data_IF_141751566790
#
_entry.id   IF_141751566790
#
_cell.length_a   1.000
_cell.length_b   1.000
_cell.length_c   1.000
_cell.angle_alpha   90.00
_cell.angle_beta   90.00
_cell.angle_gamma   90.00
#
_symmetry.space_group_name_H-M   'P 1'
#
loop_
_entity.id
_entity.type
_entity.pdbx_description
1 polymer ?
#
# COMPACT_ATOMS: atom_id res chain seq x y z
N UNK A 1 -15.90 8.46 -9.99
CA UNK A 1 -15.91 9.08 -8.90
C UNK A 1 -14.05 9.48 -8.34
N UNK A 2 -13.28 10.28 -8.91
CA UNK A 2 -12.31 10.82 -8.53
C UNK A 2 -12.05 10.98 -6.65
N UNK A 3 -11.12 10.90 -5.96
CA UNK A 3 -10.80 10.92 -5.35
C UNK A 3 -9.58 11.61 -4.63
N UNK A 4 -9.08 12.49 -4.69
CA UNK A 4 -7.69 13.69 -4.44
C UNK A 4 -7.72 13.42 -2.76
N UNK A 5 -6.33 13.05 -2.58
CA UNK A 5 -5.69 13.70 -0.76
C UNK A 5 -5.24 14.98 -1.20
N UNK A 6 -5.96 16.10 -0.16
CA UNK A 6 -5.10 17.22 0.10
C UNK A 6 -4.40 17.34 0.95
N UNK A 7 -3.11 18.21 0.85
CA UNK A 7 -2.49 18.74 1.85
C UNK A 7 -3.21 20.14 2.10
N UNK A 8 -2.96 20.09 3.40
CA UNK A 8 -3.27 21.38 4.39
C UNK A 8 -1.97 21.74 4.97
N UNK A 9 -1.71 23.00 4.92
CA UNK A 9 -0.44 23.52 5.69
C UNK A 9 -0.50 24.51 6.64
N UNK A 10 0.21 24.51 7.64
CA UNK A 10 0.05 25.38 9.06
C UNK A 10 1.35 25.55 8.97
N UNK A 11 1.69 26.58 9.29
CA UNK A 11 3.23 27.59 9.77
C UNK A 11 3.09 28.62 10.74
N UNK A 12 3.81 28.11 11.54
CA UNK A 12 3.60 29.24 13.17
C UNK A 12 5.12 29.77 12.96
N UNK A 13 5.08 31.35 13.22
CA UNK A 13 6.06 31.81 13.32
C UNK A 13 6.01 32.43 14.69
N UNK A 14 7.32 32.26 15.73
CA UNK A 14 6.83 33.15 17.27
C UNK A 14 7.88 33.85 17.16
N UNK A 15 7.80 35.20 17.66
CA UNK A 15 8.69 36.21 18.43
C UNK A 15 9.28 36.08 19.28
N UNK A 16 10.36 35.97 19.53
CA UNK A 16 11.47 35.47 20.86
C UNK A 16 10.98 36.47 22.23
N UNK A 17 10.69 36.04 22.98
CA UNK A 17 10.88 37.12 24.26
C UNK A 17 11.75 37.60 24.23
N UNK A 18 11.84 39.15 25.04
CA UNK A 18 13.15 40.01 24.92
C UNK A 18 12.65 40.46 26.38
N UNK A 19 12.61 39.64 27.46
CA UNK A 19 12.33 40.21 28.51
C UNK A 19 10.99 39.98 29.09
N UNK A 20 10.78 40.06 30.47
CA UNK A 20 9.92 39.48 30.97
C UNK A 20 8.32 40.10 31.25
N UNK A 21 8.23 41.21 30.44
CA UNK A 21 7.51 42.49 30.18
C UNK A 21 6.94 42.14 28.43
N UNK A 22 7.58 41.62 27.72
CA UNK A 22 7.39 41.69 26.21
C UNK A 22 6.39 40.41 26.04
N UNK A 23 4.81 40.63 25.67
CA UNK A 23 3.94 40.12 25.29
C UNK A 23 4.51 39.18 24.03
N UNK A 24 3.65 37.67 24.00
CA UNK A 24 4.02 36.98 22.94
C UNK A 24 3.33 37.02 21.84
N UNK A 25 4.10 37.05 20.66
CA UNK A 25 3.39 37.35 19.10
C UNK A 25 3.56 36.73 18.30
N UNK A 26 2.81 35.63 18.25
CA UNK A 26 2.55 34.60 17.10
C UNK A 26 2.01 34.65 16.05
N UNK A 27 2.43 34.82 14.64
CA UNK A 27 1.68 34.43 13.53
C UNK A 27 1.28 32.98 13.17
N UNK A 28 0.34 32.45 12.93
CA UNK A 28 -0.55 31.38 12.46
C UNK A 28 -0.38 31.52 10.90
N UNK A 29 -0.30 31.27 9.72
CA UNK A 29 -0.40 30.24 8.78
C UNK A 29 -1.39 29.48 8.21
N UNK A 30 -2.67 29.76 8.24
CA UNK A 30 -3.14 28.02 7.54
C UNK A 30 -3.75 28.13 6.15
N UNK A 31 -3.61 27.53 5.48
CA UNK A 31 -3.66 27.29 4.24
C UNK A 31 -5.44 27.76 4.24
N UNK A 32 -5.91 28.40 2.93
CA UNK A 32 -7.04 28.35 2.56
C UNK A 32 -7.93 26.89 2.44
N UNK A 33 -8.81 26.41 3.06
CA UNK A 33 -9.73 25.65 3.03
C UNK A 33 -10.55 25.35 1.79
N UNK A 34 -10.65 24.49 1.11
CA UNK A 34 -11.48 24.00 -0.31
C UNK A 34 -12.66 24.55 -0.20
N UNK A 35 -12.94 25.55 -1.36
CA UNK A 35 -14.66 26.11 -0.92
C UNK A 35 -15.55 25.34 -1.78
N UNK A 36 -15.29 23.84 -2.46
CA UNK A 36 -15.80 22.93 -3.33
C UNK A 36 -15.70 21.35 -2.77
N UNK A 37 -16.05 20.40 -3.39
CA UNK A 37 -16.17 19.43 -2.20
C UNK A 37 -16.92 18.77 -1.27
N UNK A 38 -17.13 17.34 -0.71
CA UNK A 38 -17.02 16.82 0.01
C UNK A 38 -16.21 16.15 0.61
N UNK A 39 -16.20 15.82 2.14
CA UNK A 39 -15.22 15.04 2.96
C UNK A 39 -16.01 13.65 2.80
N UNK A 40 -15.13 12.66 2.18
CA UNK A 40 -15.48 11.60 1.87
C UNK A 40 -15.44 10.37 3.38
N UNK A 41 -15.03 11.18 4.43
CA UNK A 41 -14.90 10.33 5.51
C UNK A 41 -15.42 10.96 6.46
N UNK A 42 -15.88 10.78 7.71
CA UNK A 42 -16.29 11.55 8.60
C UNK A 42 -15.70 12.60 9.05
N UNK A 43 -15.83 13.83 9.40
CA UNK A 43 -15.36 14.84 9.93
C UNK A 43 -14.73 14.42 11.45
N UNK A 44 -13.81 14.73 12.49
CA UNK A 44 -13.45 14.68 13.50
C UNK A 44 -14.80 14.47 14.46
N UNK A 45 -14.71 13.61 15.91
CA UNK A 45 -15.41 13.79 16.81
C UNK A 45 -15.41 15.37 17.43
N UNK A 46 -16.41 15.41 18.00
CA UNK A 46 -16.73 16.50 18.94
C UNK A 46 -15.55 16.31 20.17
N UNK A 47 -14.47 17.64 20.67
CA UNK A 47 -13.83 17.03 21.49
C UNK A 47 -14.09 18.19 22.67
N UNK A 48 -15.38 18.28 22.62
CA UNK A 48 -16.47 18.29 24.18
C UNK A 48 -16.57 17.51 24.79
N UNK A 49 -15.96 17.93 26.79
CA UNK A 49 -16.06 16.76 27.72
C UNK A 49 -17.49 16.58 27.43
N UNK A 50 -17.92 14.95 27.41
CA UNK A 50 -19.41 14.48 27.22
C UNK A 50 -19.70 14.91 28.86
N UNK A 51 -20.94 15.45 28.13
CA UNK A 51 -22.20 15.85 29.76
C UNK A 51 -22.30 14.78 30.48
N UNK A 52 -21.68 15.45 31.50
CA UNK A 52 -22.01 14.04 33.09
C UNK A 52 -23.54 13.50 33.50
N UNK A 53 -23.69 12.48 33.39
CA UNK A 53 -24.84 11.78 33.81
C UNK A 53 -25.47 12.55 35.28
N UNK A 54 -24.83 13.47 35.75
CA UNK A 54 -25.55 13.92 37.00
C UNK A 54 -25.65 15.49 36.29
N UNK A 55 -25.18 15.94 35.33
CA UNK A 55 -25.68 17.44 34.58
C UNK A 55 -27.34 17.19 34.77
N UNK A 56 -28.03 18.10 35.22
CA UNK A 56 -29.60 18.28 35.06
C UNK A 56 -29.28 18.55 33.38
N UNK A 57 -30.32 18.10 32.26
CA UNK A 57 -30.60 17.76 31.19
C UNK A 57 -31.16 19.01 31.38
N UNK A 58 -30.76 20.35 30.47
CA UNK A 58 -31.05 21.63 30.27
C UNK A 58 -32.55 21.25 29.22
N UNK A 59 -33.42 21.11 29.37
CA UNK A 59 -34.17 20.66 28.45
C UNK A 59 -34.94 22.21 27.76
N UNK A 60 -34.12 22.43 27.28
CA UNK A 60 -34.68 23.25 26.55
C UNK A 60 -33.86 23.69 25.13
N UNK A 61 -34.72 23.83 23.88
CA UNK A 61 -34.72 23.44 22.22
C UNK A 61 -33.77 22.19 22.09
N UNK A 62 -35.00 21.23 22.05
CA UNK A 62 -35.27 19.94 21.40
C UNK A 62 -35.95 20.47 19.80
N UNK A 63 -35.18 21.78 19.28
CA UNK A 63 -35.56 21.82 17.55
C UNK A 63 -34.08 22.52 16.92
N UNK A 64 -33.18 22.38 17.54
CA UNK A 64 -31.79 22.08 16.83
C UNK A 64 -30.79 21.37 17.29
N UNK A 65 -31.08 19.95 16.68
CA UNK A 65 -29.60 18.97 17.05
C UNK A 65 -28.66 19.07 16.21
N UNK A 66 -28.27 20.24 16.18
CA UNK A 66 -26.91 20.14 15.33
C UNK A 66 -25.93 20.86 16.13
N UNK A 67 -25.89 22.06 17.34
CA UNK A 67 -24.80 22.50 16.90
C UNK A 67 -23.57 22.67 18.36
N UNK A 68 -23.33 21.88 18.71
CA UNK A 68 -22.39 21.88 19.86
C UNK A 68 -20.78 21.19 19.15
N UNK A 69 -20.90 21.33 18.02
CA UNK A 69 -19.40 20.86 17.44
C UNK A 69 -19.01 22.64 16.70
N UNK A 70 -17.97 22.26 16.52
CA UNK A 70 -16.94 23.38 15.52
C UNK A 70 -18.00 23.20 14.01
N UNK A 71 -18.26 24.65 13.46
CA UNK A 71 -19.28 24.30 11.85
C UNK A 71 -18.42 23.89 11.00
N UNK A 72 -17.07 23.22 11.06
CA UNK A 72 -16.60 21.89 10.16
C UNK A 72 -16.61 22.18 9.18
N UNK A 73 -16.60 23.15 8.35
CA UNK A 73 -16.42 23.99 6.69
C UNK A 73 -15.06 24.47 6.33
N UNK A 74 -13.90 24.83 7.17
CA UNK A 74 -13.25 25.03 6.75
C UNK A 74 -12.09 25.05 8.24
N UNK A 75 -10.71 24.27 7.67
CA UNK A 75 -9.88 24.25 8.97
C UNK A 75 -9.60 25.37 9.61
N UNK A 76 -10.06 26.64 8.93
CA UNK A 76 -9.64 27.71 9.69
C UNK A 76 -10.22 28.53 10.83
N UNK A 77 -12.01 28.19 10.18
CA UNK A 77 -12.72 28.14 11.50
C UNK A 77 -12.99 26.96 12.40
N UNK A 78 -12.96 25.62 12.16
CA UNK A 78 -12.23 24.74 13.30
C UNK A 78 -11.12 25.37 13.93
N UNK A 79 -10.10 25.98 13.52
CA UNK A 79 -8.69 26.01 14.58
C UNK A 79 -9.29 27.47 15.79
N UNK A 80 -10.08 27.98 14.94
CA UNK A 80 -10.97 29.16 15.86
C UNK A 80 -11.85 28.73 16.78
N UNK A 81 -12.31 27.93 16.32
CA UNK A 81 -13.31 27.60 17.60
C UNK A 81 -12.85 26.38 18.87
N UNK A 82 -11.56 25.91 18.11
CA UNK A 82 -11.00 24.76 19.27
C UNK A 82 -10.04 25.41 19.87
N UNK A 83 -9.31 26.89 19.02
CA UNK A 83 -8.36 27.64 20.11
C UNK A 83 -8.93 28.26 20.87
N UNK A 84 -10.16 28.68 20.74
CA UNK A 84 -11.05 29.47 22.17
C UNK A 84 -11.80 28.39 23.04
N UNK A 85 -11.43 27.33 22.38
CA UNK A 85 -12.35 26.39 23.60
C UNK A 85 -11.36 25.29 24.48
N UNK A 86 -10.30 26.14 24.87
CA UNK A 86 -9.00 25.19 25.73
C UNK A 86 -9.14 24.47 26.27
N UNK A 87 -10.38 24.46 27.17
CA UNK A 87 -11.08 23.04 28.61
C UNK A 87 -11.34 21.96 27.93
N UNK A 88 -11.44 21.79 26.39
CA UNK A 88 -11.33 20.53 25.68
C UNK A 88 -9.56 20.18 25.60
N UNK A 89 -8.92 20.74 25.63
CA UNK A 89 -7.58 19.77 25.61
C UNK A 89 -6.39 19.97 27.36
N UNK A 90 -7.56 20.23 28.29
CA UNK A 90 -7.62 20.27 29.99
C UNK A 90 -6.96 18.43 30.13
N UNK A 91 -6.00 17.76 29.39
CA UNK A 91 -5.64 16.57 30.11
C UNK A 91 -5.39 16.77 31.69
N UNK A 92 -6.29 16.23 31.88
CA UNK A 92 -6.44 15.92 33.56
C UNK A 92 -4.82 15.69 33.75
N UNK A 93 -5.03 16.92 34.72
CA UNK A 93 -3.23 17.24 35.90
C UNK A 93 -2.71 15.87 36.44
N UNK A 94 -2.20 15.03 36.09
CA UNK A 94 -1.55 13.79 37.22
C UNK A 94 -1.00 14.84 38.07
N UNK A 95 -1.64 14.62 39.26
CA UNK A 95 -0.85 15.67 40.79
C UNK A 95 0.18 15.85 41.08
N UNK A 96 1.00 15.01 40.36
CA UNK A 96 2.70 14.48 40.92
C UNK A 96 3.68 15.65 40.66
N UNK A 97 3.14 16.80 39.40
CA UNK A 97 4.26 17.36 39.21
C UNK A 97 4.05 19.26 39.38
N UNK A 98 4.63 19.78 40.02
CA UNK A 98 4.44 21.55 40.52
C UNK A 98 5.03 21.81 39.16
N UNK A 99 3.77 22.00 38.66
CA UNK A 99 3.14 22.86 36.77
C UNK A 99 4.20 24.26 36.97
N UNK A 100 5.32 23.68 36.53
CA UNK A 100 6.37 24.88 36.11
C UNK A 100 5.66 25.91 34.93
N UNK A 101 5.22 27.29 35.85
CA UNK A 101 4.73 28.50 34.85
C UNK A 101 5.19 27.97 33.24
N UNK A 102 4.08 28.14 32.68
CA UNK A 102 4.39 27.89 31.57
C UNK A 102 5.28 29.50 30.51
N UNK A 103 6.23 29.37 29.85
CA UNK A 103 7.32 30.37 29.44
C UNK A 103 6.39 31.68 28.63
N UNK A 104 4.83 31.08 28.61
CA UNK A 104 4.51 31.89 27.76
C UNK A 104 2.81 31.93 27.82
N UNK A 105 2.42 32.65 28.70
CA UNK A 105 0.96 32.91 29.18
C UNK A 105 0.17 33.00 27.76
N UNK A 106 -0.97 31.80 27.44
CA UNK A 106 -1.69 32.27 26.30
C UNK A 106 -1.51 31.56 24.64
N UNK A 107 -0.23 30.93 24.71
CA UNK A 107 -0.17 30.45 23.39
C UNK A 107 -0.56 28.57 23.35
N UNK A 108 -0.54 28.09 24.90
CA UNK A 108 -0.75 26.81 25.28
C UNK A 108 -2.14 25.95 24.06
N UNK A 109 -2.73 27.34 24.81
CA UNK A 109 -4.22 26.56 24.30
C UNK A 109 -4.34 26.43 22.27
N UNK A 110 -4.06 27.31 22.39
CA UNK A 110 -4.46 27.53 20.21
C UNK A 110 -2.98 26.46 19.60
N UNK A 111 -2.11 26.44 20.43
CA UNK A 111 -1.08 25.00 19.66
C UNK A 111 -1.48 23.72 20.49
N UNK A 112 -2.46 23.12 21.25
CA UNK A 112 -2.57 22.22 21.48
C UNK A 112 -3.76 21.56 20.09
N UNK A 113 -4.53 23.02 20.01
CA UNK A 113 -5.54 22.97 19.55
C UNK A 113 -5.05 22.64 18.22
N UNK A 114 -4.11 23.00 17.73
CA UNK A 114 -3.51 23.32 16.30
C UNK A 114 -2.82 21.66 16.06
N UNK A 115 -2.36 21.17 17.25
CA UNK A 115 -1.44 19.63 17.37
C UNK A 115 -2.85 19.08 17.31
N UNK A 116 -3.62 19.11 17.70
CA UNK A 116 -4.38 17.54 18.37
C UNK A 116 -5.12 17.62 16.80
N UNK A 117 -5.33 18.74 15.84
CA UNK A 117 -6.33 19.09 14.66
C UNK A 117 -5.62 17.98 13.58
N UNK A 118 -3.96 18.48 13.53
CA UNK A 118 -3.13 17.55 12.76
C UNK A 118 -3.19 16.73 13.00
N UNK A 119 -3.02 15.86 14.39
CA UNK A 119 -3.10 14.68 14.87
C UNK A 119 -4.49 13.99 14.37
N UNK A 120 -5.32 14.35 14.84
CA UNK A 120 -6.75 13.30 14.27
C UNK A 120 -6.24 13.25 12.39
N UNK A 121 -6.08 14.29 11.73
CA UNK A 121 -6.03 14.32 10.50
C UNK A 121 -5.15 12.94 9.94
N UNK A 122 -3.83 12.94 10.72
CA UNK A 122 -3.19 12.13 10.40
C UNK A 122 -3.69 10.51 10.67
N UNK A 123 -4.13 10.11 11.81
CA UNK A 123 -5.03 9.08 12.16
C UNK A 123 -5.80 8.83 11.61
N UNK A 124 -7.33 9.70 10.73
CA UNK A 124 -7.86 9.61 10.12
C UNK A 124 -7.39 9.17 8.64
N UNK A 125 -5.81 9.40 8.25
CA UNK A 125 -5.34 9.13 7.05
C UNK A 125 -4.66 7.34 7.02
N UNK A 126 -4.63 7.41 7.92
CA UNK A 126 -3.85 6.16 8.42
C UNK A 126 -4.94 4.94 8.47
N UNK A 127 -6.13 5.47 9.43
CA UNK A 127 -7.34 4.38 8.71
C UNK A 127 -7.92 4.45 7.53
N UNK A 128 -7.66 5.29 6.48
CA UNK A 128 -8.33 5.23 5.26
C UNK A 128 -7.20 4.71 4.53
N UNK A 129 -5.84 4.37 4.67
CA UNK A 129 -5.13 3.96 3.80
C UNK A 129 -5.20 2.63 4.12
N UNK A 130 -5.62 2.33 5.41
CA UNK A 130 -5.86 0.58 5.73
C UNK A 130 -6.54 0.28 5.80
N UNK A 131 -8.49 0.64 4.94
CA UNK A 131 -9.12 0.64 4.50
C UNK A 131 -9.61 0.43 3.08
N UNK A 132 -8.93 1.06 2.41
CA UNK A 132 -8.61 0.89 1.07
C UNK A 132 -7.41 0.12 0.38
N UNK A 133 -6.41 -0.34 1.16
CA UNK A 133 -5.42 -1.51 1.20
C UNK A 133 -6.43 -2.62 1.40
N UNK A 134 -7.10 -3.20 2.79
CA UNK A 134 -7.74 -4.29 3.39
C UNK A 134 -8.78 -4.54 1.84
N UNK A 135 -9.12 -2.89 1.06
CA UNK A 135 -10.21 -3.30 -0.11
C UNK A 135 -9.62 -4.05 -1.50
N UNK A 136 -8.46 -3.53 -1.18
CA UNK A 136 -7.56 -3.78 -2.93
C UNK A 136 -7.19 -5.56 -2.39
N UNK A 137 -6.81 -5.60 -1.23
CA UNK A 137 -6.71 -7.37 -0.86
C UNK A 137 -8.15 -8.07 -1.14
N UNK A 138 -8.82 -7.27 -0.68
CA UNK A 138 -10.60 -8.36 -1.08
C UNK A 138 -10.56 -8.73 -2.57
N UNK A 139 -10.13 -7.67 -3.49
CA UNK A 139 -10.36 -7.61 -4.64
C UNK A 139 -9.40 -8.60 -5.44
N UNK A 140 -7.74 -8.62 -4.95
CA UNK A 140 -7.02 -9.67 -5.17
C UNK A 140 -7.41 -11.06 -4.72
N UNK A 141 -8.08 -11.18 -3.53
CA UNK A 141 -8.33 -12.05 -3.40
C UNK A 141 -9.64 -13.37 -4.20
N UNK A 142 -10.09 -12.33 -5.04
CA UNK A 142 -11.14 -13.14 -6.07
C UNK A 142 -10.95 -13.39 -7.63
N UNK A 143 -9.69 -14.43 -7.90
CA UNK A 143 -8.61 -14.78 -8.57
C UNK A 143 -9.58 -15.18 -10.29
N UNK A 144 -10.82 -15.46 -9.86
CA UNK A 144 -11.90 -16.11 -11.09
C UNK A 144 -12.24 -14.91 -11.70
N UNK A 145 -12.05 -13.73 -11.55
CA UNK A 145 -12.82 -12.49 -12.20
C UNK A 145 -12.20 -11.61 -12.60
N UNK A 146 -10.63 -12.36 -12.78
CA UNK A 146 -9.50 -11.49 -13.30
C UNK A 146 -9.14 -11.49 -15.22
N UNK A 147 -10.02 -12.58 -15.41
CA UNK A 147 -10.03 -13.03 -16.86
C UNK A 147 -10.50 -11.19 -17.96
N UNK A 148 -10.72 -10.09 -16.91
CA UNK A 148 -10.60 -8.90 -17.99
C UNK A 148 -9.28 -8.22 -17.25
N UNK A 149 -8.26 -8.04 -18.13
CA UNK A 149 -6.96 -7.55 -17.94
C UNK A 149 -7.07 -6.45 -17.95
N UNK A 150 -8.09 -5.21 -18.40
CA UNK A 150 -8.25 -3.86 -17.58
C UNK A 150 -8.80 -3.64 -15.65
N UNK A 151 -9.21 -4.75 -15.34
CA UNK A 151 -9.42 -4.66 -13.93
C UNK A 151 -7.70 -4.74 -13.17
N UNK A 152 -7.15 -6.10 -13.59
CA UNK A 152 -5.49 -5.99 -12.83
C UNK A 152 -4.71 -5.04 -13.37
N UNK A 153 -5.05 -3.97 -14.35
CA UNK A 153 -4.61 -2.68 -14.50
C UNK A 153 -4.78 -1.76 -13.71
N UNK A 154 -6.12 -1.95 -13.57
CA UNK A 154 -6.98 -0.58 -12.37
C UNK A 154 -6.38 -0.57 -11.05
N UNK A 155 -6.34 -2.53 -10.60
CA UNK A 155 -5.85 -2.64 -9.00
C UNK A 155 -4.67 -2.27 -9.14
N UNK A 156 -3.39 -2.95 -10.25
CA UNK A 156 -2.28 -2.31 -9.93
C UNK A 156 -1.54 -0.59 -9.83
N UNK A 157 -2.91 0.22 -11.20
CA UNK A 157 -2.54 1.56 -10.86
C UNK A 157 -2.97 2.01 -9.28
N UNK A 158 -3.71 2.41 -8.70
CA UNK A 158 -4.60 2.12 -7.17
C UNK A 158 -3.02 1.70 -6.56
N UNK A 159 -2.65 0.33 -6.74
CA UNK A 159 -1.79 0.07 -5.71
C UNK A 159 0.06 0.86 -5.84
N UNK A 160 0.24 1.10 -7.00
CA UNK A 160 1.26 1.96 -7.25
C UNK A 160 1.26 3.35 -6.72
N UNK A 161 -0.43 3.87 -6.63
CA UNK A 161 -0.63 5.75 -6.10
C UNK A 161 0.38 5.28 -4.56
N UNK A 162 -0.73 4.03 -4.02
CA UNK A 162 -0.19 3.89 -2.61
C UNK A 162 1.24 3.41 -2.12
N UNK A 163 1.82 3.14 -3.19
CA UNK A 163 3.05 3.03 -3.03
C UNK A 163 4.28 3.98 -2.94
N UNK A 164 3.65 5.35 -3.48
CA UNK A 164 4.60 6.66 -3.74
C UNK A 164 3.85 7.61 -2.58
N UNK A 165 2.49 7.33 -2.55
CA UNK A 165 1.87 8.52 -0.97
C UNK A 165 2.61 8.02 0.00
N UNK A 166 2.45 6.75 0.61
CA UNK A 166 2.71 6.19 1.82
C UNK A 166 4.23 6.66 2.45
N UNK A 167 5.39 6.56 1.57
CA UNK A 167 6.77 6.87 1.95
C UNK A 167 6.66 8.61 1.99
N UNK A 168 5.71 9.63 1.55
CA UNK A 168 6.00 10.80 1.05
C UNK A 168 4.80 11.47 2.72
N UNK A 169 4.58 10.47 3.28
CA UNK A 169 3.06 11.05 4.76
C UNK A 169 3.95 10.62 5.39
N UNK A 170 5.06 9.67 5.37
CA UNK A 170 5.85 8.64 6.46
C UNK A 170 6.84 9.92 6.64
N UNK A 171 7.63 10.37 5.51
CA UNK A 171 8.85 11.32 5.49
C UNK A 171 8.18 12.55 6.34
N UNK A 172 7.39 13.11 6.16
CA UNK A 172 6.59 14.64 6.55
C UNK A 172 6.05 13.90 8.26
N UNK A 173 5.77 12.97 8.66
CA UNK A 173 5.30 12.31 9.93
C UNK A 173 6.68 12.63 10.81
N UNK A 174 7.54 11.79 10.01
CA UNK A 174 9.68 12.26 10.71
C UNK A 174 9.87 13.09 10.60
N UNK A 175 9.72 14.25 9.92
CA UNK A 175 9.82 15.25 10.41
C UNK A 175 9.44 16.62 10.53
N UNK A 176 7.74 16.29 10.88
CA UNK A 176 7.84 17.09 12.28
C UNK A 176 7.73 16.40 13.47
N UNK A 177 7.81 14.86 14.04
CA UNK A 177 8.70 15.06 14.95
C UNK A 177 9.87 15.12 15.18
N UNK A 178 10.74 15.59 14.41
CA UNK A 178 12.11 15.79 14.68
C UNK A 178 12.02 17.66 14.74
N UNK A 179 10.91 18.08 14.09
CA UNK A 179 11.14 19.87 13.99
C UNK A 179 10.11 19.96 15.48
N UNK A 180 9.29 19.44 15.55
CA UNK A 180 8.23 20.04 16.69
C UNK A 180 8.41 19.44 18.34
N UNK A 181 8.54 18.09 18.10
CA UNK A 181 9.13 17.07 18.84
C UNK A 181 10.24 16.96 19.60
N UNK A 182 11.40 17.20 18.93
CA UNK A 182 13.17 16.81 18.81
C UNK A 182 12.63 15.34 18.96
N UNK A 183 12.34 14.63 18.45
CA UNK A 183 12.47 13.03 18.64
C UNK A 183 13.21 12.60 17.23
N UNK A 184 14.33 12.22 17.67
CA UNK A 184 14.96 11.44 16.59
C UNK A 184 14.23 10.21 16.15
N UNK A 185 13.99 10.50 14.48
CA UNK A 185 12.91 9.80 13.86
C UNK A 185 13.76 7.79 13.86
N UNK A 186 14.41 7.56 14.97
CA UNK A 186 14.81 6.02 14.47
C UNK A 186 14.19 5.48 15.45
N UNK A 187 13.33 4.07 14.92
CA UNK A 187 12.84 3.54 15.88
C UNK A 187 13.30 3.13 17.32
N UNK A 188 12.79 2.35 18.09
CA UNK A 188 13.10 2.10 19.74
C UNK A 188 13.94 0.98 19.27
N UNK A 189 15.29 0.93 19.62
CA UNK A 189 16.35 0.19 19.43
C UNK A 189 17.75 0.34 19.25
N UNK A 190 18.32 1.26 18.80
CA UNK A 190 19.23 1.99 17.85
C UNK A 190 20.14 2.70 19.04
N UNK A 191 21.24 2.82 19.56
CA UNK A 191 21.74 3.25 20.33
C UNK A 191 21.90 5.12 19.74
N UNK A 192 21.23 6.11 20.45
CA UNK A 192 21.28 7.57 20.56
C UNK A 192 22.55 8.07 19.81
N UNK A 193 22.57 8.22 18.15
CA UNK A 193 23.77 8.66 17.78
C UNK A 193 23.64 10.20 18.02
N UNK A 194 24.17 10.84 18.72
CA UNK A 194 24.88 12.62 19.10
C UNK A 194 23.60 13.35 19.08
N UNK A 195 23.35 14.05 20.24
CA UNK A 195 22.88 15.64 20.35
C UNK A 195 23.28 16.09 19.01
N UNK A 196 22.83 16.69 17.57
CA UNK A 196 22.45 17.71 17.70
C UNK A 196 21.81 18.64 18.21
N UNK A 197 21.99 19.13 19.43
CA UNK A 197 20.63 19.95 19.61
C UNK A 197 20.96 21.64 19.00
N UNK A 198 20.32 21.94 17.99
CA UNK A 198 20.14 22.80 17.70
C UNK A 198 19.17 24.07 18.54
N UNK A 199 19.88 25.01 19.36
CA UNK A 199 19.34 25.90 19.90
C UNK A 199 17.73 26.74 19.17
N UNK A 200 16.68 26.09 19.21
CA UNK A 200 15.73 26.88 18.43
C UNK A 200 14.86 27.69 19.55
N UNK A 201 14.66 28.75 19.37
CA UNK A 201 13.98 29.60 20.19
C UNK A 201 12.48 29.30 20.59
N UNK A 202 12.00 28.11 20.15
CA UNK A 202 11.00 27.48 20.46
C UNK A 202 10.95 26.57 21.45
N UNK A 203 12.14 26.69 22.08
CA UNK A 203 12.94 25.49 22.99
C UNK A 203 11.69 25.41 24.34
N UNK A 204 11.52 26.66 24.96
CA UNK A 204 10.90 26.59 26.19
C UNK A 204 9.08 26.28 25.91
N UNK A 205 8.85 26.03 24.49
CA UNK A 205 7.57 26.11 24.25
C UNK A 205 7.62 24.33 23.83
N UNK A 206 8.19 24.01 22.91
CA UNK A 206 8.40 22.62 22.67
C UNK A 206 8.07 21.55 23.84
N UNK A 207 8.91 21.88 24.79
CA UNK A 207 8.95 21.08 26.15
C UNK A 207 8.26 21.06 27.10
N UNK A 208 7.04 21.85 26.84
CA UNK A 208 6.03 21.86 27.59
C UNK A 208 4.27 20.48 27.58
N UNK A 209 4.14 20.22 28.49
CA UNK A 209 3.53 19.26 28.92
C UNK A 209 2.41 19.01 27.85
N UNK A 210 1.97 20.05 27.90
CA UNK A 210 0.26 19.97 26.59
C UNK A 210 0.58 19.43 25.11
N UNK A 211 2.08 20.50 24.94
CA UNK A 211 2.46 19.56 23.55
C UNK A 211 3.06 18.03 23.34
N UNK A 212 4.07 18.34 24.88
CA UNK A 212 4.50 16.72 24.74
C UNK A 212 3.64 15.51 24.67
N UNK A 213 2.23 15.55 25.27
CA UNK A 213 1.26 14.89 25.49
C UNK A 213 0.81 14.26 24.19
N UNK A 214 1.09 14.83 22.93
CA UNK A 214 0.68 14.60 21.33
C UNK A 214 1.82 13.49 21.02
N UNK A 215 2.96 13.82 21.58
CA UNK A 215 4.26 12.75 20.65
C UNK A 215 3.41 11.41 20.38
N UNK A 216 3.42 10.72 21.41
CA UNK A 216 3.02 9.43 21.45
C UNK A 216 2.33 9.12 20.47
N UNK A 217 0.77 9.75 20.11
CA UNK A 217 -0.18 9.34 18.78
C UNK A 217 0.73 9.83 17.63
N UNK A 218 1.73 10.89 17.25
CA UNK A 218 2.33 11.26 16.23
C UNK A 218 3.53 10.05 16.20
N UNK A 219 3.76 9.20 17.19
CA UNK A 219 4.53 8.01 17.18
C UNK A 219 3.64 6.49 16.46
N UNK A 220 2.73 6.74 16.90
CA UNK A 220 1.48 5.86 16.52
C UNK A 220 1.47 5.79 14.78
N UNK A 221 0.79 7.28 14.49
CA UNK A 221 0.84 7.34 12.95
C UNK A 221 1.80 7.22 12.05
N UNK A 222 3.25 7.72 12.29
CA UNK A 222 4.76 6.89 11.92
C UNK A 222 4.76 5.28 11.90
N UNK A 223 4.36 4.61 13.16
CA UNK A 223 4.39 3.36 12.89
C UNK A 223 3.08 2.58 11.97
N UNK A 224 1.96 3.17 11.90
CA UNK A 224 1.18 2.60 11.28
C UNK A 224 1.30 2.88 9.53
N UNK A 225 2.37 3.94 9.18
CA UNK A 225 2.95 3.80 8.30
C UNK A 225 3.70 3.22 7.90
N UNK A 226 4.72 2.63 8.28
CA UNK A 226 5.48 1.73 8.00
C UNK A 226 5.01 0.83 8.06
N UNK A 227 4.13 -0.05 9.26
CA UNK A 227 3.34 -1.14 8.62
C UNK A 227 2.56 -1.21 7.06
N UNK A 228 1.63 0.36 6.94
CA UNK A 228 1.28 0.14 5.67
C UNK A 228 2.16 0.35 4.02
N UNK A 229 3.22 0.95 4.62
CA UNK A 229 4.53 0.57 3.73
C UNK A 229 5.00 -0.97 3.11
N UNK A 230 4.92 -1.66 4.22
CA UNK A 230 5.60 -3.16 4.01
C UNK A 230 3.68 -3.81 3.90
N UNK A 231 2.66 -3.43 4.12
CA UNK A 231 1.54 -4.15 3.54
C UNK A 231 1.62 -4.11 1.82
N UNK A 232 1.97 -2.42 1.58
CA UNK A 232 1.40 -2.17 0.12
C UNK A 232 2.57 -2.83 -0.66
N UNK A 233 3.67 -3.01 -0.30
CA UNK A 233 4.94 -4.06 -0.80
C UNK A 233 4.62 -5.44 -1.24
N UNK A 234 3.52 -5.63 -0.16
CA UNK A 234 3.41 -7.67 -0.26
C UNK A 234 2.09 -7.53 -1.58
N UNK A 235 1.38 -6.57 -1.16
CA UNK A 235 0.21 -6.41 -2.05
C UNK A 235 0.90 -6.49 -3.66
N UNK A 236 2.02 -5.66 -3.74
CA UNK A 236 2.29 -5.80 -4.74
C UNK A 236 3.17 -7.02 -5.73
N UNK A 237 3.50 -7.40 -4.66
CA UNK A 237 4.58 -8.85 -4.77
C UNK A 237 3.47 -10.18 -5.39
N UNK A 238 2.27 -10.14 -4.37
CA UNK A 238 1.07 -11.08 -4.91
C UNK A 238 0.47 -10.46 -6.34
N UNK A 239 0.00 -9.23 -6.42
CA UNK A 239 -0.40 -8.90 -7.83
C UNK A 239 0.28 -9.29 -8.64
N UNK A 240 1.69 -9.13 -8.80
CA UNK A 240 2.57 -9.69 -9.60
C UNK A 240 2.46 -10.93 -10.12
N UNK A 241 2.09 -11.90 -8.98
CA UNK A 241 2.07 -13.07 -9.06
C UNK A 241 1.30 -13.82 -9.76
N UNK A 242 -0.30 -12.99 -9.35
CA UNK A 242 -1.29 -13.16 -10.08
C UNK A 242 -1.71 -13.07 -11.44
N UNK A 243 -0.84 -11.83 -11.65
CA UNK A 243 -0.74 -11.75 -13.31
C UNK A 243 -0.20 -12.48 -13.52
N UNK A 244 0.57 -12.76 -13.38
CA UNK A 244 2.29 -14.31 -14.47
C UNK A 244 1.20 -15.21 -14.42
N UNK A 245 0.21 -15.56 -13.38
CA UNK A 245 -0.36 -17.18 -13.15
C UNK A 245 -1.74 -16.58 -14.18
N UNK A 246 -2.34 -15.40 -14.35
CA UNK A 246 -2.88 -15.67 -14.80
C UNK A 246 -2.83 -15.90 -16.56
N UNK A 247 -1.71 -14.61 -16.79
CA UNK A 247 -0.49 -14.97 -18.46
C UNK A 247 -0.35 -16.06 -18.55
N UNK A 248 -0.26 -16.92 -17.72
CA UNK A 248 0.36 -18.44 -17.84
C UNK A 248 -0.85 -19.48 -18.48
N UNK A 249 -2.05 -18.96 -17.65
CA UNK A 249 -3.32 -19.47 -18.02
C UNK A 249 -4.01 -19.17 -19.40
N UNK A 250 -3.52 -18.16 -19.72
CA UNK A 250 -4.50 -17.40 -20.86
C UNK A 250 -2.96 -17.36 -22.00
N UNK A 251 -2.21 -18.15 -21.57
CA UNK A 251 -0.80 -18.54 -23.00
C UNK A 251 -1.30 -20.04 -23.27
N UNK A 252 -1.58 -20.79 -21.94
CA UNK A 252 -2.33 -22.42 -22.34
C UNK A 252 -3.70 -22.25 -22.80
N UNK A 253 -4.40 -21.48 -22.60
CA UNK A 253 -5.78 -21.67 -23.28
C UNK A 253 -5.45 -21.07 -24.82
N UNK A 254 -4.55 -20.15 -24.98
CA UNK A 254 -4.21 -19.92 -26.27
C UNK A 254 -3.53 -21.47 -26.92
N UNK A 255 -2.70 -21.64 -26.58
CA UNK A 255 -1.67 -22.63 -26.64
C UNK A 255 -2.90 -23.84 -27.21
N UNK A 256 -4.07 -24.36 -26.57
CA UNK A 256 -4.75 -25.42 -26.47
C UNK A 256 -5.50 -25.31 -27.65
N UNK A 257 -6.12 -23.45 -28.05
CA UNK A 257 -6.57 -23.35 -29.49
C UNK A 257 -5.62 -23.25 -30.49
N UNK A 258 -4.52 -22.72 -30.77
CA UNK A 258 -3.42 -22.80 -31.29
C UNK A 258 -3.05 -24.30 -31.69
N UNK A 259 -3.26 -25.21 -30.80
CA UNK A 259 -2.97 -26.75 -31.02
C UNK A 259 -3.79 -27.81 -31.53
N UNK A 260 -5.25 -27.15 -31.45
CA UNK A 260 -6.70 -27.47 -32.16
C UNK A 260 -6.66 -26.85 -33.63
N UNK A 261 -6.51 -25.89 -33.68
CA UNK A 261 -6.22 -25.27 -35.54
C UNK A 261 -5.18 -26.16 -35.84
N UNK A 262 -3.85 -26.33 -35.96
CA UNK A 262 -2.91 -27.00 -36.16
C UNK A 262 -2.75 -28.40 -36.54
N UNK A 263 -3.82 -29.08 -35.41
CA UNK A 263 -4.19 -30.44 -35.66
C UNK A 263 -5.49 -30.31 -36.87
N UNK A 264 -6.46 -29.31 -36.78
CA UNK A 264 -7.36 -29.50 -38.47
C UNK A 264 -6.35 -28.90 -39.32
N UNK A 265 -5.60 -28.29 -39.52
CA UNK A 265 -4.51 -27.56 -40.51
C UNK A 265 -3.61 -29.04 -41.04
N UNK A 266 -3.19 -29.41 -40.08
CA UNK A 266 -2.68 -31.15 -40.42
C UNK A 266 -3.23 -31.89 -40.99
N UNK A 267 -4.49 -31.95 -40.78
CA UNK A 267 -5.63 -33.24 -41.66
C UNK A 267 -5.81 -32.82 -42.90
N UNK A 268 -6.46 -31.12 -42.62
CA UNK A 268 -7.22 -30.47 -43.92
C UNK A 268 -6.20 -30.61 -45.39
N UNK A 269 -4.82 -29.96 -44.69
CA UNK A 269 -3.96 -29.76 -46.14
C UNK A 269 -3.34 -30.90 -46.56
N UNK A 270 -3.22 -31.61 -46.33
CA UNK A 270 -3.01 -33.20 -47.27
C UNK A 270 -4.42 -33.56 -47.93
N UNK A 271 -5.51 -33.72 -47.44
CA UNK A 271 -6.44 -34.14 -47.89
C UNK A 271 -6.87 -32.98 -49.23
N UNK A 272 -6.84 -31.85 -48.45
CA UNK A 272 -7.17 -30.58 -50.07
C UNK A 272 -5.83 -30.71 -51.19
N UNK A 273 -4.78 -31.20 -50.89
CA UNK A 273 -3.77 -31.75 -52.07
C UNK A 273 -4.49 -32.40 -52.94
N UNK A 274 -5.19 -33.77 -52.29
CA UNK A 274 -5.58 -34.44 -53.02
C UNK A 274 -6.78 -34.18 -53.56
N UNK A 275 -7.61 -33.61 -53.22
CA UNK A 275 -8.57 -32.97 -53.91
C UNK A 275 -8.28 -32.29 -54.77
N UNK A 276 -7.48 -31.39 -54.84
CA UNK A 276 -6.64 -30.57 -56.27
C UNK A 276 -5.92 -31.25 -57.20
N UNK A 277 -5.47 -32.55 -56.52
CA UNK A 277 -4.70 -33.32 -57.62
C UNK A 277 -5.91 -34.00 -58.51
N UNK A 278 -6.61 -34.56 -57.76
CA UNK A 278 -7.91 -35.07 -58.66
C UNK A 278 -8.71 -34.01 -59.55
N UNK A 279 -8.99 -33.26 -59.20
CA UNK A 279 -9.52 -32.27 -59.78
C UNK A 279 -8.99 -31.64 -61.40
N UNK A 280 -7.59 -31.57 -61.22
CA UNK A 280 -6.55 -31.67 -62.25
C UNK A 280 -6.55 -32.10 -63.24
N UNK A 281 -6.65 -33.93 -62.89
CA UNK A 281 -6.79 -34.71 -64.40
C UNK A 281 -7.70 -34.93 -64.73
N UNK A 282 -7.66 -34.79 -66.68
CA UNK A 282 -8.45 -34.99 -67.58
C UNK A 282 -9.34 -36.74 -67.64
N UNK A 283 -7.72 -37.23 -67.64
CA UNK A 283 -8.37 -39.30 -67.63
C UNK A 283 -8.03 -39.60 -66.52
N UNK A 284 -9.31 -40.45 -66.04
CA UNK A 284 -9.68 -40.79 -64.81
C UNK A 284 -9.42 -42.05 -64.94
N UNK A 285 -9.14 -43.04 -65.86
CA UNK A 285 -8.64 -44.72 -66.28
C UNK A 285 -7.21 -44.79 -66.22
N UNK A 286 -6.18 -44.45 -66.72
CA UNK A 286 -5.27 -44.10 -66.75
C UNK A 286 -4.51 -43.83 -65.39
N UNK A 287 -5.17 -43.10 -64.52
CA UNK A 287 -4.69 -42.89 -63.09
C UNK A 287 -4.79 -43.84 -62.04
N UNK A 288 -5.94 -44.70 -62.16
CA UNK A 288 -6.60 -45.65 -61.28
C UNK A 288 -5.44 -46.33 -61.06
N UNK A 289 -4.27 -47.15 -61.97
CA UNK A 289 -3.06 -47.57 -61.34
C UNK A 289 -2.63 -46.77 -59.92
N UNK A 290 -1.80 -45.64 -60.54
CA UNK A 290 -1.29 -44.88 -59.59
C UNK A 290 -2.33 -44.37 -58.43
N UNK A 291 -3.36 -43.94 -58.74
CA UNK A 291 -4.04 -43.64 -57.34
C UNK A 291 -4.18 -44.72 -56.28
N UNK A 292 -3.77 -45.58 -56.62
CA UNK A 292 -3.57 -47.24 -56.50
C UNK A 292 -2.50 -47.45 -55.06
N UNK A 293 -1.61 -46.94 -56.01
CA UNK A 293 0.02 -47.34 -55.63
C UNK A 293 0.14 -45.60 -54.34
N UNK A 294 -0.53 -44.79 -54.90
CA UNK A 294 -0.71 -43.54 -53.56
C UNK A 294 -1.47 -43.62 -52.36
N UNK A 295 -2.68 -44.12 -52.79
CA UNK A 295 -3.42 -44.48 -51.11
C UNK A 295 -2.72 -45.56 -50.67
N UNK A 296 -2.21 -46.64 -50.85
CA UNK A 296 -1.45 -47.41 -50.51
C UNK A 296 -0.05 -46.39 -49.28
N UNK A 297 0.52 -45.23 -50.12
CA UNK A 297 1.61 -45.16 -49.38
C UNK A 297 1.00 -43.62 -48.60
N UNK A 298 -0.17 -43.16 -48.87
CA UNK A 298 -0.50 -41.95 -47.73
C UNK A 298 -1.68 -42.19 -46.66
N UNK A 299 -2.22 -43.36 -46.78
CA UNK A 299 -3.05 -44.21 -45.74
C UNK A 299 -2.30 -44.42 -44.21
N UNK A 300 -1.14 -45.38 -44.96
CA UNK A 300 0.06 -45.08 -43.59
C UNK A 300 1.10 -44.31 -43.26
N UNK A 301 1.33 -43.20 -43.93
CA UNK A 301 1.95 -41.57 -43.81
C UNK A 301 1.19 -40.73 -42.67
N UNK A 302 -0.10 -40.99 -43.52
CA UNK A 302 -0.85 -39.84 -42.54
C UNK A 302 -1.60 -40.63 -41.20
N UNK A 303 -1.87 -42.00 -40.76
CA UNK A 303 -2.07 -42.90 -39.97
C UNK A 303 -0.55 -42.44 -38.80
N UNK A 304 0.60 -42.86 -39.90
CA UNK A 304 1.41 -42.64 -38.62
C UNK A 304 1.74 -41.53 -38.29
N UNK A 305 1.72 -40.45 -39.13
CA UNK A 305 1.83 -38.62 -39.01
C UNK A 305 0.99 -38.56 -37.46
N UNK A 306 0.12 -39.29 -37.61
CA UNK A 306 -0.97 -38.92 -36.48
C UNK A 306 -1.22 -39.68 -35.33
N UNK A 307 -0.31 -41.00 -35.43
CA UNK A 307 0.42 -41.83 -34.73
C UNK A 307 1.13 -41.38 -33.84
N UNK A 308 2.22 -40.43 -34.68
CA UNK A 308 3.33 -39.89 -33.72
C UNK A 308 2.83 -38.90 -32.80
N UNK A 309 2.28 -37.82 -33.75
CA UNK A 309 1.33 -36.90 -32.57
C UNK A 309 0.39 -37.47 -31.26
N UNK A 310 -0.23 -38.14 -31.68
CA UNK A 310 -1.36 -38.59 -30.57
C UNK A 310 0.02 -38.89 -29.80
N UNK A 311 0.73 -40.08 -29.71
CA UNK A 311 1.39 -40.26 -28.98
C UNK A 311 2.46 -39.51 -28.27
N UNK A 312 2.69 -38.03 -28.65
CA UNK A 312 2.90 -36.66 -28.41
C UNK A 312 2.21 -35.57 -27.40
N UNK A 313 1.23 -36.23 -27.83
CA UNK A 313 0.44 -35.55 -26.93
C UNK A 313 -0.57 -36.43 -26.00
N UNK A 314 -0.51 -37.91 -25.64
CA UNK A 314 -0.65 -38.20 -24.46
C UNK A 314 -0.19 -37.81 -23.54
N UNK A 315 -1.26 -37.98 -22.18
CA UNK A 315 -1.30 -37.45 -20.84
C UNK A 315 -0.14 -38.46 -20.21
N UNK A 316 0.36 -39.25 -20.38
CA UNK A 316 1.16 -39.78 -19.83
C UNK A 316 2.82 -39.50 -19.81
N UNK A 317 3.17 -38.60 -21.29
CA UNK A 317 4.41 -38.28 -21.68
C UNK A 317 4.63 -37.16 -20.51
N UNK A 318 3.25 -36.34 -20.12
CA UNK A 318 3.36 -35.14 -19.65
C UNK A 318 3.28 -35.60 -18.02
N UNK A 319 2.60 -36.73 -17.80
CA UNK A 319 3.04 -37.36 -16.31
C UNK A 319 4.90 -37.73 -16.23
N UNK A 320 5.06 -38.30 -17.42
CA UNK A 320 6.33 -38.98 -17.17
C UNK A 320 7.52 -37.78 -16.33
N UNK A 321 7.00 -36.69 -17.56
CA UNK A 321 7.34 -35.55 -17.26
C UNK A 321 7.58 -34.59 -16.50
N UNK A 322 6.56 -34.76 -15.71
CA UNK A 322 5.94 -33.82 -14.59
C UNK A 322 7.21 -34.91 -13.01
N UNK A 323 7.57 -36.28 -13.22
CA UNK A 323 7.97 -37.38 -12.45
C UNK A 323 9.51 -37.19 -12.77
N UNK A 324 9.75 -37.04 -13.66
CA UNK A 324 10.90 -36.62 -14.14
C UNK A 324 12.13 -35.45 -13.24
N UNK A 325 10.91 -34.25 -13.81
CA UNK A 325 11.12 -33.19 -13.20
C UNK A 325 11.06 -32.99 -11.21
N UNK A 326 10.00 -33.75 -10.56
CA UNK A 326 10.40 -33.96 -9.23
C UNK A 326 11.40 -34.88 -8.78
N UNK A 327 12.07 -35.67 -9.38
CA UNK A 327 12.90 -36.27 -9.46
C UNK A 327 14.10 -35.04 -9.71
N UNK A 328 14.48 -34.98 -10.77
CA UNK A 328 15.79 -33.81 -10.17
C UNK A 328 15.76 -33.08 -9.60
N UNK A 329 14.68 -31.86 -8.72
CA UNK A 329 14.58 -31.42 -8.43
C UNK A 329 15.17 -31.98 -6.85
N UNK A 330 14.43 -33.13 -6.51
CA UNK A 330 14.92 -33.95 -5.08
C UNK A 330 16.45 -33.92 -4.94
N UNK A 331 16.78 -34.94 -6.31
CA UNK A 331 18.54 -35.23 -6.13
C UNK A 331 19.24 -33.56 -6.68
N UNK A 332 18.49 -32.44 -6.92
CA UNK A 332 19.72 -31.16 -6.41
C UNK A 332 19.36 -30.73 -4.90
N UNK A 333 18.61 -31.24 -4.23
CA UNK A 333 18.82 -31.18 -2.74
C UNK A 333 19.47 -32.27 -2.36
N UNK A 334 20.48 -32.69 -2.89
CA UNK A 334 21.34 -33.95 -2.35
C UNK A 334 22.76 -33.37 -2.22
N UNK A 335 22.41 -32.53 -3.15
CA UNK A 335 24.27 -32.37 -3.58
C UNK A 335 24.19 -31.07 -3.27
N UNK A 336 24.27 -30.25 -1.87
CA UNK A 336 25.04 -29.12 -1.56
C UNK A 336 24.91 -29.10 0.58
N UNK A 337 25.61 -30.13 0.77
CA UNK A 337 25.83 -30.10 2.04
C UNK A 337 27.23 -30.31 2.26
N UNK A 338 27.93 -29.45 2.20
CA UNK A 338 29.54 -29.83 2.83
C UNK A 338 30.11 -28.40 3.76
N UNK A 339 29.86 -28.96 5.05
CA UNK A 339 29.82 -27.77 6.11
C UNK A 339 31.63 -27.77 5.86
N UNK A 340 32.39 -26.63 5.83
CA UNK A 340 33.71 -26.06 5.88
C UNK A 340 33.57 -25.70 7.10
N UNK A 341 33.20 -25.43 8.59
CA UNK A 341 33.76 -24.61 9.55
C UNK A 341 35.19 -24.41 9.66
N UNK A 342 35.42 -23.92 10.24
CA UNK A 342 36.70 -23.64 11.35
C UNK A 342 37.94 -23.38 10.58
N UNK A 343 38.45 -22.34 10.46
CA UNK A 343 40.20 -22.19 10.92
C UNK A 343 40.02 -20.25 11.50
N UNK A 344 40.33 -21.08 13.11
CA UNK A 344 40.23 -19.73 14.15
C UNK A 344 42.14 -20.03 14.23
N UNK A 345 42.77 -18.91 14.06
CA UNK A 345 43.86 -19.06 14.45
C UNK A 345 44.44 -17.76 14.58
N UNK A 346 44.87 -17.31 15.90
CA UNK A 346 45.62 -17.09 17.17
C UNK A 346 46.53 -16.27 16.42
N UNK A 347 47.48 -15.05 16.20
CA UNK A 347 48.80 -14.93 16.73
C UNK A 347 48.36 -13.70 17.62
N UNK A 348 49.07 -13.90 18.66
CA UNK A 348 49.37 -12.73 19.61
C UNK A 348 50.26 -11.66 18.82
N UNK A 349 50.27 -10.44 18.95
CA UNK A 349 51.46 -9.55 19.23
C UNK A 349 51.14 -8.29 20.17
N UNK A 350 52.11 -7.99 21.10
CA UNK A 350 51.86 -7.00 21.95
C UNK A 350 53.33 -6.29 22.07
N UNK A 351 53.55 -5.49 22.61
CA UNK A 351 54.90 -4.14 22.59
C UNK A 351 55.09 -3.58 21.29
N UNK A 352 54.88 -2.92 20.58
CA UNK A 352 55.73 -1.30 21.47
C UNK A 352 55.00 -0.19 21.31
#
# INVERSE_FOLDING_TARGET
>A
MEVGVIRNRASLWVKPQKGPQGGAVGILLLDPSIKEGHPIWHKYRNWAMPPSMTDPVRQEDSTSLVDGGPPQKTFFEDFIYWACNPKSFEFMPNLTHPCVAAPWPGLDGPMSALLHLICTEWLMISDYIEMRLTQIDWELAKPRDWGDSARVDEVASRLTFWRRSVPMYRKMLSETLVHVFRATSHLPGLPSLGHMHLPSVLQPFTDTQGVNSYRPDFLLALAAMHEHQTRVDKLIEITVATVSIEESRNGYRLNKKLSNLTWLATAFLPLSFVATLLSVQEDITALASSMRYWAEIALPLTAFTMLLLAIWDMPVTTRLRQKLERHSRKNSWIGRDTPSALIRSSSSFRAY
#
